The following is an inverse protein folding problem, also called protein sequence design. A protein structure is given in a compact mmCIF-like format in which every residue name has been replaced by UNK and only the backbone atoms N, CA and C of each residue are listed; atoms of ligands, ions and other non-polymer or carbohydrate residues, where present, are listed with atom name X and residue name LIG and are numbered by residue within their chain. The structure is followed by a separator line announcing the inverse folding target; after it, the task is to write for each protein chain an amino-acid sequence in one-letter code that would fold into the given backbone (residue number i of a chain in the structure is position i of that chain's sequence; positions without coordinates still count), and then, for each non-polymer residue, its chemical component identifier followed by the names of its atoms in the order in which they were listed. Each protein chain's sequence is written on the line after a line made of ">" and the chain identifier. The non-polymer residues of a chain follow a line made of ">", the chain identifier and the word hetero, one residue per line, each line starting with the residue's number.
data_IF_083575361013
#
_entry.id   IF_083575361013
#
_cell.length_a   1.000
_cell.length_b   1.000
_cell.length_c   1.000
_cell.angle_alpha   90.00
_cell.angle_beta   90.00
_cell.angle_gamma   90.00
#
_symmetry.space_group_name_H-M   'P 1'
#
loop_
_entity.id
_entity.type
_entity.pdbx_description
1 polymer ?
#
# COMPACT_ATOMS: atom_id res chain seq x y z
N UNK A 1 -8.15 6.90 25.48
CA UNK A 1 -9.42 5.62 25.77
C UNK A 1 -9.81 5.09 24.79
N UNK A 2 -10.78 5.27 23.69
CA UNK A 2 -11.36 4.86 22.59
C UNK A 2 -10.68 4.53 21.63
N UNK A 3 -9.74 5.41 21.14
CA UNK A 3 -8.32 5.57 20.17
C UNK A 3 -7.33 4.77 19.97
N UNK A 4 -7.19 4.37 21.74
CA UNK A 4 -5.91 3.57 21.76
C UNK A 4 -6.39 2.22 21.91
N UNK A 5 -7.27 2.05 22.24
CA UNK A 5 -7.89 0.48 21.78
C UNK A 5 -8.09 -0.29 20.27
N UNK A 6 -8.36 0.86 18.92
CA UNK A 6 -8.77 0.70 17.94
C UNK A 6 -7.31 0.35 17.30
N UNK A 7 -6.31 1.14 17.71
CA UNK A 7 -4.74 0.83 17.18
C UNK A 7 -4.29 0.02 17.40
N UNK A 8 -4.40 -0.42 18.85
CA UNK A 8 -3.60 -1.75 19.47
C UNK A 8 -4.27 -2.94 18.59
N UNK A 9 -5.69 -3.40 18.13
CA UNK A 9 -6.90 -4.30 18.06
C UNK A 9 -6.31 -3.87 16.15
N UNK A 10 -5.76 -3.11 15.71
CA UNK A 10 -5.94 -2.99 14.20
C UNK A 10 -4.31 -3.59 14.01
N UNK A 11 -3.65 -3.23 15.03
CA UNK A 11 -1.81 -3.94 15.10
C UNK A 11 -1.87 -5.21 15.20
N UNK A 12 -2.70 -5.67 16.27
CA UNK A 12 -2.85 -7.19 16.50
C UNK A 12 -3.31 -7.66 15.46
N UNK A 13 -4.34 -7.23 14.61
CA UNK A 13 -4.78 -7.93 13.54
C UNK A 13 -3.80 -8.08 11.91
N UNK A 14 -2.97 -7.13 11.65
CA UNK A 14 -2.33 -6.61 10.94
C UNK A 14 -1.39 -7.93 11.39
N UNK A 15 -0.24 -8.19 12.21
CA UNK A 15 0.56 -8.59 12.84
C UNK A 15 -0.17 -10.21 13.04
N UNK A 16 -1.56 -10.53 13.51
CA UNK A 16 -2.17 -11.99 13.17
C UNK A 16 -2.12 -12.17 11.99
N UNK A 17 -2.31 -11.45 10.70
CA UNK A 17 -2.84 -12.10 9.62
C UNK A 17 -1.48 -12.26 9.03
N UNK A 18 -0.58 -12.00 9.59
CA UNK A 18 1.25 -12.66 9.20
C UNK A 18 1.82 -13.04 10.14
N UNK A 19 1.82 -14.18 9.88
CA UNK A 19 2.98 -15.08 11.36
C UNK A 19 4.15 -14.72 11.26
N UNK A 20 4.30 -14.51 12.79
CA UNK A 20 6.11 -13.03 12.57
C UNK A 20 6.87 -13.53 12.48
N UNK A 21 7.07 -14.95 11.87
CA UNK A 21 8.40 -15.11 10.66
C UNK A 21 7.96 -15.93 9.70
N UNK A 22 7.17 -14.50 8.91
CA UNK A 22 6.84 -14.44 7.43
C UNK A 22 7.31 -13.23 7.39
N UNK A 23 7.31 -11.74 8.50
CA UNK A 23 7.58 -10.50 8.15
C UNK A 23 8.89 -10.06 7.88
N UNK A 24 10.05 -11.22 7.73
CA UNK A 24 11.17 -10.87 6.96
C UNK A 24 11.76 -11.13 6.13
N UNK A 25 10.72 -12.28 5.24
CA UNK A 25 10.97 -12.63 3.76
C UNK A 25 10.84 -11.86 2.61
N UNK A 26 12.55 -11.27 2.32
CA UNK A 26 12.25 -10.44 1.06
C UNK A 26 12.63 -11.30 0.02
N UNK A 27 11.58 -11.00 -0.95
CA UNK A 27 11.65 -12.04 -2.42
C UNK A 27 12.88 -11.10 -3.22
N UNK A 28 13.89 -12.11 -3.31
CA UNK A 28 15.30 -11.36 -4.02
C UNK A 28 14.40 -11.31 -5.41
N UNK A 29 14.96 -10.40 -6.30
CA UNK A 29 14.48 -10.30 -7.79
C UNK A 29 15.79 -11.30 -9.06
N UNK A 30 14.52 -11.86 -9.30
CA UNK A 30 14.82 -13.19 -10.03
C UNK A 30 15.23 -12.50 -11.84
N UNK A 31 14.65 -12.03 -12.24
CA UNK A 31 14.45 -11.67 -13.49
C UNK A 31 14.61 -9.89 -13.62
N UNK A 32 14.46 -9.29 -14.77
CA UNK A 32 14.35 -8.00 -15.01
C UNK A 32 13.22 -7.36 -15.05
N UNK A 33 12.05 -7.93 -15.10
CA UNK A 33 10.82 -7.56 -14.19
C UNK A 33 10.76 -7.61 -12.95
N UNK A 34 11.56 -8.35 -12.16
CA UNK A 34 11.19 -7.45 -10.26
C UNK A 34 12.53 -7.12 -10.37
N UNK A 35 13.64 -6.43 -11.34
CA UNK A 35 14.36 -5.52 -10.77
C UNK A 35 13.81 -4.12 -10.90
N UNK A 36 13.12 -4.09 -11.94
CA UNK A 36 12.59 -3.07 -12.63
C UNK A 36 11.17 -2.54 -11.13
N UNK A 37 10.26 -3.98 -10.87
CA UNK A 37 9.63 -3.50 -9.91
C UNK A 37 10.34 -2.95 -8.66
N UNK A 38 11.05 -3.87 -8.15
CA UNK A 38 12.28 -3.64 -6.99
C UNK A 38 12.47 -2.39 -6.71
N UNK A 39 13.26 -1.57 -7.78
CA UNK A 39 13.83 -0.45 -8.19
C UNK A 39 12.68 0.80 -8.22
N UNK A 40 11.29 0.78 -8.68
CA UNK A 40 10.18 1.72 -8.63
C UNK A 40 9.77 1.47 -7.57
N UNK A 41 9.61 0.58 -6.69
CA UNK A 41 9.18 0.84 -5.46
C UNK A 41 10.11 1.21 -3.99
N UNK A 42 11.89 1.27 -4.26
CA UNK A 42 12.46 1.86 -3.70
C UNK A 42 12.74 3.07 -4.06
N UNK A 43 12.56 3.57 -5.12
CA UNK A 43 12.22 5.44 -5.53
C UNK A 43 10.93 6.21 -4.75
N UNK A 44 9.78 5.12 -4.79
CA UNK A 44 8.69 5.46 -4.06
C UNK A 44 9.26 5.72 -2.46
N UNK A 45 9.52 4.44 -1.92
CA UNK A 45 10.15 5.06 -0.72
C UNK A 45 10.86 6.09 -0.64
N UNK A 46 12.14 6.16 -1.02
CA UNK A 46 12.65 7.06 -1.56
C UNK A 46 11.97 8.13 -0.85
N UNK A 47 11.14 9.23 -2.34
CA UNK A 47 10.31 9.99 -1.92
C UNK A 47 9.47 10.37 -1.16
N UNK A 48 8.65 9.61 -0.33
CA UNK A 48 8.20 9.22 0.97
C UNK A 48 8.98 9.44 2.07
N UNK A 49 10.05 8.96 1.99
CA UNK A 49 11.00 9.37 3.51
C UNK A 49 11.49 10.42 3.42
N UNK A 50 11.71 10.89 2.04
CA UNK A 50 12.67 12.91 1.87
C UNK A 50 11.26 13.68 1.77
N UNK A 51 9.47 13.18 1.71
CA UNK A 51 8.70 14.25 1.96
C UNK A 51 8.30 14.45 3.48
N UNK A 52 8.07 12.99 4.06
CA UNK A 52 7.46 12.83 5.03
C UNK A 52 8.62 12.65 6.47
N UNK A 53 9.51 12.28 6.04
CA UNK A 53 10.75 11.99 7.25
C UNK A 53 9.93 11.33 8.53
N UNK A 54 10.19 11.63 9.56
CA UNK A 54 9.89 11.27 10.91
C UNK A 54 7.55 11.48 11.30
N UNK A 55 7.12 11.58 10.29
CA UNK A 55 6.00 12.19 10.43
C UNK A 55 4.92 10.98 9.77
N UNK A 56 4.84 9.82 10.55
CA UNK A 56 4.53 8.31 10.47
C UNK A 56 3.01 8.09 9.73
N UNK A 57 2.28 9.07 10.45
CA UNK A 57 0.81 8.74 10.33
C UNK A 57 0.55 9.18 8.58
N UNK A 58 1.02 10.84 8.19
CA UNK A 58 0.87 11.40 7.23
C UNK A 58 1.84 10.42 6.05
N UNK A 59 2.90 10.07 6.02
CA UNK A 59 2.97 9.25 5.69
C UNK A 59 2.52 7.77 5.50
N UNK A 60 1.80 7.17 6.17
CA UNK A 60 0.76 6.12 6.01
C UNK A 60 -0.35 6.50 5.16
N UNK A 61 -0.72 7.81 5.46
CA UNK A 61 -1.94 8.50 4.94
C UNK A 61 -2.04 7.94 3.29
N UNK A 62 -0.54 8.80 2.76
CA UNK A 62 0.55 8.47 1.65
C UNK A 62 0.30 6.96 0.99
N UNK A 63 0.48 6.23 1.50
CA UNK A 63 1.17 4.79 1.57
C UNK A 63 -0.47 4.29 0.79
N UNK A 64 -1.03 4.35 1.91
CA UNK A 64 -2.43 3.74 1.90
C UNK A 64 -3.64 4.08 1.08
N UNK A 65 -3.14 5.38 0.17
CA UNK A 65 -3.85 6.13 -0.55
C UNK A 65 -3.04 5.75 -2.37
N UNK A 66 -2.22 5.18 -2.15
CA UNK A 66 -1.39 4.40 -3.07
C UNK A 66 -1.81 3.05 -3.16
N UNK A 67 -1.76 2.38 -2.31
CA UNK A 67 -1.97 1.04 -2.23
C UNK A 67 -3.23 0.20 -2.67
N UNK A 68 -3.97 1.37 -2.66
CA UNK A 68 -5.53 1.04 -2.88
C UNK A 68 -5.84 0.77 -4.67
N UNK A 69 -4.75 1.65 -5.21
CA UNK A 69 -4.83 1.82 -6.48
C UNK A 69 -4.81 0.04 -7.69
N UNK A 70 -3.61 -0.20 -7.08
CA UNK A 70 -3.33 -1.72 -8.04
C UNK A 70 -4.97 -2.69 -7.83
N UNK A 71 -5.31 -2.80 -7.19
CA UNK A 71 -6.66 -3.50 -6.56
C UNK A 71 -7.76 -2.94 -7.47
N UNK A 72 -7.74 -1.71 -7.88
CA UNK A 72 -8.98 -0.96 -8.87
C UNK A 72 -8.74 -1.05 -10.45
N UNK A 73 -7.37 -0.98 -10.41
CA UNK A 73 -6.58 -0.62 -11.54
C UNK A 73 -7.15 -1.82 -12.13
N UNK A 74 -6.27 -3.17 -11.68
CA UNK A 74 -6.43 -4.26 -12.02
C UNK A 74 -7.80 -4.95 -12.23
N UNK A 75 -8.56 -4.16 -11.13
CA UNK A 75 -10.09 -5.01 -11.23
C UNK A 75 -11.00 -4.02 -12.13
N UNK A 76 -10.36 -2.93 -12.78
CA UNK A 76 -11.03 -2.76 -13.90
C UNK A 76 -11.06 -3.15 -15.49
N UNK A 77 -9.32 -3.31 -15.34
CA UNK A 77 -8.94 -3.55 -16.61
C UNK A 77 -9.57 -5.21 -16.86
N UNK A 78 -9.22 -5.96 -15.99
CA UNK A 78 -9.80 -7.76 -15.85
C UNK A 78 -11.31 -7.52 -16.02
N UNK A 79 -12.37 -6.44 -15.43
CA UNK A 79 -13.80 -6.62 -15.99
C UNK A 79 -13.74 -5.50 -17.53
N UNK A 80 -13.10 -4.75 -18.07
CA UNK A 80 -13.52 -4.16 -19.25
C UNK A 80 -12.60 -5.84 -19.93
N UNK A 81 -11.77 -6.36 -19.99
CA UNK A 81 -11.36 -7.80 -20.69
C UNK A 81 -12.52 -9.24 -20.68
N UNK A 82 -12.98 -9.21 -19.67
CA UNK A 82 -13.84 -10.29 -19.67
C UNK A 82 -15.53 -9.56 -20.45
N UNK A 83 -15.57 -8.32 -20.67
CA UNK A 83 -16.65 -8.20 -21.47
C UNK A 83 -16.45 -7.63 -22.80
N UNK A 84 -15.46 -7.63 -22.86
CA UNK A 84 -14.85 -7.76 -24.52
C UNK A 84 -14.79 -9.46 -25.45
N UNK A 85 -14.57 -10.02 -24.45
CA UNK A 85 -14.29 -11.51 -24.73
C UNK A 85 -15.52 -12.49 -24.12
N UNK A 86 -16.11 -11.86 -23.42
CA UNK A 86 -17.57 -12.76 -22.83
C UNK A 86 -16.90 -13.81 -21.87
N UNK A 87 -15.78 -13.47 -21.58
CA UNK A 87 -15.34 -14.66 -20.51
C UNK A 87 -15.27 -14.60 -19.05
N UNK A 88 -15.42 -15.38 -17.92
CA UNK A 88 -15.33 -15.19 -16.79
C UNK A 88 -14.53 -14.90 -16.56
N UNK A 89 -14.37 -14.01 -15.23
CA UNK A 89 -12.66 -13.41 -14.54
C UNK A 89 -12.37 -14.27 -13.08
N UNK A 90 -13.11 -15.73 -12.67
CA UNK A 90 -12.56 -16.24 -11.87
C UNK A 90 -12.86 -16.03 -10.63
N UNK A 91 -13.30 -15.04 -10.71
CA UNK A 91 -13.41 -14.44 -8.85
C UNK A 91 -12.49 -13.35 -8.78
N UNK A 92 -11.49 -13.02 -10.06
CA UNK A 92 -10.45 -12.28 -9.96
C UNK A 92 -10.74 -10.68 -9.26
N UNK A 93 -11.87 -10.05 -10.35
CA UNK A 93 -12.41 -8.85 -9.98
C UNK A 93 -12.80 -8.41 -8.96
N UNK A 94 -13.48 -9.78 -7.86
CA UNK A 94 -14.02 -9.51 -6.36
C UNK A 94 -12.93 -9.56 -5.43
N UNK A 95 -11.88 -10.25 -6.11
CA UNK A 95 -10.87 -10.28 -4.97
C UNK A 95 -9.76 -9.25 -5.13
N UNK A 96 -9.70 -8.45 -6.14
CA UNK A 96 -9.12 -7.20 -6.19
C UNK A 96 -9.73 -6.32 -6.02
N UNK A 97 -10.75 -5.93 -6.31
CA UNK A 97 -11.91 -5.21 -5.40
C UNK A 97 -12.00 -5.21 -3.53
N UNK A 98 -11.93 -6.67 -3.35
CA UNK A 98 -12.14 -6.58 -2.07
C UNK A 98 -10.62 -6.00 -0.54
N UNK A 99 -9.63 -5.80 -1.91
CA UNK A 99 -8.14 -5.95 -1.23
C UNK A 99 -8.34 -4.08 -1.58
N UNK A 100 -8.75 -3.78 -2.48
CA UNK A 100 -8.86 -2.12 -2.71
C UNK A 100 -9.81 -1.57 -1.22
N UNK A 101 -10.81 -2.30 -1.29
CA UNK A 101 -11.65 -1.80 0.38
C UNK A 101 -11.11 -2.25 1.35
N UNK A 102 -10.14 -2.61 1.68
CA UNK A 102 -9.25 -3.13 2.90
C UNK A 102 -8.18 -1.70 2.99
N UNK A 103 -7.76 -1.38 1.43
CA UNK A 103 -6.79 -0.35 1.46
C UNK A 103 -7.40 0.66 2.14
N UNK A 104 -8.18 0.89 1.85
CA UNK A 104 -9.38 2.03 1.53
C UNK A 104 -10.00 2.37 3.36
N UNK A 105 -10.13 0.93 4.23
CA UNK A 105 -9.78 1.21 5.86
C UNK A 105 -9.08 1.12 6.40
N UNK A 106 -7.65 1.11 5.79
CA UNK A 106 -6.31 1.36 6.29
C UNK A 106 -6.95 3.07 6.34
N UNK A 107 -6.68 3.43 5.29
CA UNK A 107 -6.60 4.82 4.94
C UNK A 107 -7.08 5.76 5.24
N UNK A 108 -8.74 5.33 6.09
CA UNK A 108 -9.57 6.25 6.82
C UNK A 108 -9.59 5.78 7.78
N UNK A 109 -8.79 5.20 8.56
CA UNK A 109 -8.13 5.05 9.89
C UNK A 109 -6.67 6.09 10.07
N UNK A 110 -5.95 5.84 8.84
CA UNK A 110 -4.65 6.88 9.21
C UNK A 110 -5.23 8.61 9.36
N UNK A 111 -6.33 8.72 7.79
CA UNK A 111 -6.81 9.67 7.76
C UNK A 111 -7.39 10.38 9.62
N UNK A 112 -7.91 9.87 10.12
CA UNK A 112 -8.90 9.95 11.34
C UNK A 112 -7.58 10.42 12.69
N UNK A 113 -6.52 9.72 12.48
CA UNK A 113 -5.67 10.26 13.02
C UNK A 113 -4.48 11.22 12.82
N UNK A 114 -4.09 11.15 11.71
CA UNK A 114 -3.28 12.13 10.86
C UNK A 114 -3.51 13.34 10.98
N UNK A 115 -5.08 13.84 10.37
CA UNK A 115 -5.98 14.88 9.96
C UNK A 115 -5.40 16.05 9.23
N UNK A 116 -4.78 15.21 7.95
CA UNK A 116 -3.92 16.00 7.48
C UNK A 116 -4.62 17.25 6.96
N UNK A 117 -3.79 18.30 6.51
CA UNK A 117 -3.88 19.77 6.12
C UNK A 117 -4.12 20.04 4.42
N UNK A 118 -5.00 20.91 3.97
CA UNK A 118 -5.66 21.04 2.96
C UNK A 118 -3.83 20.63 1.88
N UNK A 119 -2.82 21.31 1.92
CA UNK A 119 -1.84 21.46 1.34
C UNK A 119 -1.49 20.10 1.37
N UNK A 120 -1.47 18.88 2.25
CA UNK A 120 -1.12 17.53 2.11
C UNK A 120 -2.21 16.73 1.45
N UNK A 121 -3.07 16.96 1.67
CA UNK A 121 -4.61 16.59 0.58
C UNK A 121 -4.24 17.00 -1.17
N UNK A 122 -3.86 18.27 -1.40
CA UNK A 122 -3.51 18.10 -2.42
C UNK A 122 -2.62 16.97 -3.24
N UNK A 123 -0.93 17.36 -2.18
CA UNK A 123 -0.10 16.50 -2.88
C UNK A 123 -0.24 15.13 -2.94
N UNK A 124 -1.18 14.43 -1.80
CA UNK A 124 -1.34 13.17 -1.41
C UNK A 124 -2.40 12.35 -2.76
N UNK A 125 -3.27 13.72 -3.48
CA UNK A 125 -4.73 13.56 -4.61
C UNK A 125 -3.68 13.64 -6.08
N UNK A 126 -2.30 14.31 -5.88
CA UNK A 126 -1.41 14.73 -7.22
C UNK A 126 -0.78 12.99 -6.98
N UNK A 127 -0.47 12.71 -6.11
CA UNK A 127 0.74 11.49 -5.69
C UNK A 127 -0.24 9.99 -6.14
N UNK A 128 -1.37 9.85 -6.11
CA UNK A 128 -2.38 9.56 -6.22
C UNK A 128 -2.63 9.00 -7.72
N UNK A 129 -2.97 10.48 -8.66
CA UNK A 129 -3.52 10.59 -10.05
C UNK A 129 -2.15 10.06 -10.99
N UNK A 130 -0.71 10.29 -10.30
CA UNK A 130 0.05 10.24 -10.99
C UNK A 130 0.35 8.84 -11.19
N UNK A 131 0.15 8.12 -10.06
CA UNK A 131 0.29 6.60 -9.46
C UNK A 131 -0.52 5.75 -10.26
N UNK A 132 -1.48 6.00 -10.49
CA UNK A 132 -2.91 5.90 -11.07
C UNK A 132 -2.60 5.26 -12.71
N UNK A 133 -2.24 6.61 -13.05
CA UNK A 133 -1.71 6.79 -14.76
C UNK A 133 -0.08 5.99 -14.47
N UNK A 134 0.70 5.83 -13.60
CA UNK A 134 1.98 4.88 -14.17
C UNK A 134 1.75 3.28 -13.74
N UNK A 135 0.36 3.06 -12.89
CA UNK A 135 0.61 2.02 -12.59
C UNK A 135 -0.35 0.92 -13.76
N UNK A 136 -1.54 1.71 -14.46
CA UNK A 136 -1.56 1.60 -15.92
C UNK A 136 -1.77 1.19 -16.50
N UNK A 137 -0.28 2.12 -17.03
CA UNK A 137 0.69 2.05 -18.00
C UNK A 137 1.51 0.14 -18.09
N UNK A 138 1.97 0.39 -16.44
CA UNK A 138 3.15 -0.66 -16.05
C UNK A 138 1.99 -2.13 -16.18
N UNK A 139 1.00 -2.32 -16.19
CA UNK A 139 -0.23 -3.64 -16.05
C UNK A 139 -0.30 -3.85 -17.36
N UNK A 140 -0.76 -2.60 -18.52
CA UNK A 140 -0.83 -2.79 -19.81
C UNK A 140 0.31 -3.32 -20.31
N UNK A 141 1.29 -2.98 -20.01
CA UNK A 141 2.76 -3.22 -20.77
C UNK A 141 3.37 -4.91 -20.23
N UNK A 142 3.15 -5.10 -18.89
CA UNK A 142 3.56 -6.13 -18.06
C UNK A 142 2.99 -6.58 -17.04
N UNK A 143 1.98 -6.98 -17.03
CA UNK A 143 0.92 -7.31 -15.83
C UNK A 143 1.89 -8.23 -14.79
N UNK A 144 2.98 -9.07 -15.18
CA UNK A 144 3.87 -10.06 -14.20
C UNK A 144 4.55 -8.61 -13.44
N UNK A 145 5.25 -7.72 -14.21
CA UNK A 145 6.00 -6.35 -13.41
C UNK A 145 5.00 -5.84 -12.18
N UNK A 146 3.27 -5.92 -12.49
CA UNK A 146 2.84 -4.67 -11.57
C UNK A 146 2.55 -5.37 -10.58
N UNK A 147 2.13 -7.08 -10.87
CA UNK A 147 1.99 -7.62 -9.66
C UNK A 147 3.33 -7.78 -8.79
N UNK A 148 4.21 -7.75 -9.50
CA UNK A 148 5.65 -7.69 -8.49
C UNK A 148 5.45 -6.33 -8.02
N UNK A 149 5.22 -5.33 -8.43
CA UNK A 149 5.73 -3.93 -7.31
C UNK A 149 4.44 -4.38 -6.41
N UNK A 150 2.83 -4.55 -6.27
CA UNK A 150 2.10 -5.11 -5.09
C UNK A 150 2.80 -5.26 -4.33
N UNK A 151 3.70 -7.02 -4.44
CA UNK A 151 4.14 -7.89 -3.87
C UNK A 151 5.26 -7.13 -2.84
N UNK A 152 6.10 -6.51 -3.63
CA UNK A 152 7.25 -5.41 -2.88
C UNK A 152 6.51 -4.13 -1.73
N UNK A 153 5.58 -3.72 -2.37
CA UNK A 153 4.62 -2.50 -1.69
C UNK A 153 4.26 -3.10 -0.27
N UNK A 154 3.91 -4.37 -0.43
CA UNK A 154 3.40 -5.14 1.29
C UNK A 154 4.57 -5.74 1.99
N UNK A 155 5.73 -6.06 1.21
CA UNK A 155 7.09 -6.05 2.41
C UNK A 155 7.38 -4.62 2.71
N UNK A 156 7.45 -3.92 1.89
CA UNK A 156 8.08 -2.13 2.69
C UNK A 156 7.03 -1.72 3.48
N UNK A 157 5.58 -1.86 3.24
CA UNK A 157 4.18 -1.87 4.32
C UNK A 157 4.79 -2.54 5.83
N UNK A 158 4.92 -3.45 5.61
CA UNK A 158 5.28 -4.60 6.31
C UNK A 158 6.29 -4.03 7.95
N UNK A 159 7.55 -3.57 6.63
CA UNK A 159 8.87 -3.19 7.66
C UNK A 159 8.46 -2.06 8.21
N UNK A 160 7.48 -0.64 7.12
CA UNK A 160 7.76 0.42 7.60
C UNK A 160 6.70 0.39 8.97
N UNK A 161 5.31 -0.30 9.29
CA UNK A 161 5.11 -0.44 10.53
C UNK A 161 5.38 -1.11 11.13
N UNK A 162 6.44 -2.19 11.55
CA UNK A 162 7.22 -3.23 12.36
C UNK A 162 8.02 -2.12 12.58
N UNK A 163 9.04 -1.12 12.48
CA UNK A 163 9.80 -0.21 12.69
C UNK A 163 9.36 0.95 13.25
N UNK A 164 7.76 1.15 12.87
CA UNK A 164 6.81 2.27 13.59
C UNK A 164 6.33 1.72 14.81
N UNK A 165 6.17 0.65 15.14
CA UNK A 165 5.73 -0.30 15.96
C UNK A 165 6.84 -0.31 17.52
N UNK A 166 8.26 -0.87 16.67
CA UNK A 166 9.35 -0.82 17.75
C UNK A 166 9.99 0.85 18.38
N UNK A 167 9.79 1.97 17.36
CA UNK A 167 9.83 3.06 17.89
C UNK A 167 8.57 3.79 18.90
N UNK A 168 7.54 3.29 18.99
CA UNK A 168 6.54 3.19 19.84
C UNK A 168 7.34 2.73 21.53
N UNK A 169 7.24 1.50 20.92
CA UNK A 169 7.33 0.26 22.43
C UNK A 169 8.72 0.76 22.61
N UNK A 170 9.56 1.73 22.15
CA UNK A 170 10.70 1.97 22.64
C UNK A 170 10.98 3.24 23.26
N UNK A 171 9.90 4.05 23.12
CA UNK A 171 9.16 5.18 23.60
C UNK A 171 10.02 6.63 23.54
N UNK A 172 10.51 6.14 21.96
CA UNK A 172 11.32 7.26 20.81
C UNK A 172 9.89 8.17 20.49
N UNK A 173 9.11 8.14 20.16
CA UNK A 173 7.67 8.50 19.64
C UNK A 173 6.71 8.57 20.80
N UNK A 174 5.87 9.67 20.71
CA UNK A 174 4.78 9.73 21.88
C UNK A 174 3.96 9.15 21.01
N UNK A 175 3.14 8.49 21.70
CA UNK A 175 1.77 7.73 21.31
C UNK A 175 0.52 8.87 21.16
N UNK A 176 0.03 8.70 19.72
CA UNK A 176 -0.79 10.40 19.59
C UNK A 176 -1.78 9.93 19.54
#
# INVERSE_FOLDING_TARGET
>A
SGSDFISLEFFEFILNKSGMNELNKHFEPQNLSDKVALSFTKFLRFLADTFFKKRYGHRAVVLETVAAVPGMVAGMLIHLKSLRKMEDDRGWIKTLLDEAENERMHLMTFIHIAKPTWLERVIILTAQFIFIVTYALIYLISQRTAHRIVGYFEEEAVRSYTEYLHELETGKIKDQ
#
